data_IF_359977704633
#
_entry.id   IF_359977704633
#
_cell.length_a   1.000
_cell.length_b   1.000
_cell.length_c   1.000
_cell.angle_alpha   90.00
_cell.angle_beta   90.00
_cell.angle_gamma   90.00
#
_symmetry.space_group_name_H-M   'P 1'
#
loop_
_entity.id
_entity.type
_entity.pdbx_description
1 polymer ?
#
# COMPACT_ATOMS: atom_id res chain seq x y z
N UNK A 1 1.01 21.16 3.11
CA UNK A 1 1.36 22.52 4.01
C UNK A 1 3.03 22.00 4.11
N UNK A 2 3.83 21.24 4.41
CA UNK A 2 5.53 21.43 4.54
C UNK A 2 6.36 21.80 3.21
N UNK A 3 5.48 21.05 2.04
CA UNK A 3 5.77 21.34 0.78
C UNK A 3 6.00 22.92 0.29
N UNK A 4 4.38 23.47 0.92
CA UNK A 4 4.80 25.07 0.56
C UNK A 4 5.79 26.22 1.63
N UNK A 5 6.43 24.96 2.54
CA UNK A 5 7.45 25.98 3.68
C UNK A 5 6.54 26.62 4.47
N UNK A 6 5.60 25.94 4.79
CA UNK A 6 4.65 26.43 6.15
C UNK A 6 4.41 25.15 7.62
N UNK A 7 4.49 25.37 8.74
CA UNK A 7 4.48 24.35 9.50
C UNK A 7 3.33 25.38 10.55
N UNK A 8 2.70 24.16 11.47
CA UNK A 8 1.67 24.42 12.38
C UNK A 8 2.51 24.78 13.61
N UNK A 9 3.76 24.30 13.50
CA UNK A 9 4.74 24.21 15.07
C UNK A 9 4.09 23.59 16.15
N UNK A 10 3.28 22.63 15.61
CA UNK A 10 2.98 21.18 16.82
C UNK A 10 0.84 21.86 17.40
N UNK A 11 0.81 23.17 16.47
CA UNK A 11 -0.76 23.43 16.58
C UNK A 11 -1.69 22.33 15.85
N UNK A 12 -1.58 20.71 16.12
CA UNK A 12 -2.71 19.84 15.35
C UNK A 12 -2.89 19.41 16.89
N UNK A 13 -4.41 19.54 16.80
CA UNK A 13 -5.19 19.23 17.66
C UNK A 13 -7.02 18.35 16.80
N UNK A 14 -7.71 17.23 17.21
CA UNK A 14 -9.13 16.83 16.87
C UNK A 14 -9.69 18.08 16.10
N UNK A 15 -9.63 19.29 16.69
CA UNK A 15 -10.94 20.27 15.82
C UNK A 15 -9.68 20.33 14.45
N UNK A 16 -8.86 20.37 13.94
CA UNK A 16 -8.23 20.69 12.79
C UNK A 16 -7.81 19.48 11.91
N UNK A 17 -7.96 18.47 12.29
CA UNK A 17 -8.01 17.39 11.67
C UNK A 17 -9.31 17.26 10.47
N UNK A 18 -9.18 16.80 9.64
CA UNK A 18 -10.48 16.85 8.42
C UNK A 18 -11.31 15.88 9.11
N UNK A 19 -12.70 16.72 8.89
CA UNK A 19 -13.75 16.16 9.31
C UNK A 19 -14.94 15.85 8.15
N UNK A 20 -15.13 14.65 8.04
CA UNK A 20 -15.80 14.01 6.35
C UNK A 20 -17.06 14.77 6.40
N UNK A 21 -17.41 15.88 5.99
CA UNK A 21 -18.67 16.51 5.71
C UNK A 21 -19.59 16.14 4.45
N UNK A 22 -20.10 15.32 4.82
CA UNK A 22 -21.39 14.75 3.43
C UNK A 22 -20.95 14.31 2.12
N UNK A 23 -19.90 15.31 1.69
CA UNK A 23 -19.48 14.79 0.46
C UNK A 23 -17.98 15.07 -0.21
N UNK A 24 -17.23 15.70 1.32
CA UNK A 24 -15.95 16.05 0.88
C UNK A 24 -14.75 16.09 2.01
N UNK A 25 -13.82 16.03 1.65
CA UNK A 25 -12.57 15.91 2.57
C UNK A 25 -12.32 17.11 3.16
N UNK A 26 -12.73 17.90 3.96
CA UNK A 26 -12.23 19.13 4.23
C UNK A 26 -11.48 19.63 5.43
N UNK A 27 -10.46 19.79 5.72
CA UNK A 27 -9.69 20.12 6.75
C UNK A 27 -9.59 21.48 7.15
N UNK A 28 -10.42 21.94 8.14
CA UNK A 28 -10.29 23.11 9.44
C UNK A 28 -9.82 23.64 9.77
N UNK A 29 -9.00 24.49 8.95
CA UNK A 29 -7.68 24.95 10.10
C UNK A 29 -8.26 26.44 10.89
N UNK A 30 -9.35 26.26 11.79
CA UNK A 30 -9.66 27.32 12.35
C UNK A 30 -9.06 27.83 13.76
N UNK A 31 -8.62 28.86 13.65
CA UNK A 31 -7.52 28.78 15.16
C UNK A 31 -6.53 28.67 14.67
N UNK A 32 -5.67 28.03 14.02
CA UNK A 32 -4.50 27.81 13.78
C UNK A 32 -3.26 29.02 13.25
N UNK A 33 -2.36 28.91 13.95
CA UNK A 33 -1.08 29.96 13.30
C UNK A 33 -0.03 29.34 12.19
N UNK A 34 -0.59 29.63 11.16
CA UNK A 34 1.44 29.34 10.26
C UNK A 34 2.04 29.93 10.88
N UNK A 35 3.56 29.28 10.65
CA UNK A 35 4.94 29.66 11.19
C UNK A 35 5.91 28.86 9.91
N UNK A 36 6.89 29.46 10.01
CA UNK A 36 8.12 29.07 8.48
C UNK A 36 7.99 27.90 9.26
N UNK A 37 8.10 26.65 8.13
CA UNK A 37 8.82 25.28 8.17
C UNK A 37 10.12 25.37 8.39
N UNK A 38 10.80 24.88 9.77
CA UNK A 38 11.79 24.38 9.74
C UNK A 38 11.67 22.94 10.17
N UNK A 39 12.89 22.31 10.23
CA UNK A 39 12.96 20.68 9.99
C UNK A 39 12.45 20.46 11.62
N UNK A 40 12.78 21.09 12.64
CA UNK A 40 12.32 20.85 13.77
C UNK A 40 10.58 21.19 14.12
N UNK A 41 10.55 22.42 13.51
CA UNK A 41 8.68 22.48 13.29
C UNK A 41 7.87 21.16 12.65
N UNK A 42 8.75 21.27 11.90
CA UNK A 42 8.35 19.22 10.53
C UNK A 42 8.13 18.32 11.92
N UNK A 43 9.09 18.10 12.69
CA UNK A 43 9.24 17.13 13.56
C UNK A 43 7.86 17.05 14.56
N UNK A 44 7.76 18.47 15.32
CA UNK A 44 6.70 18.82 16.15
C UNK A 44 5.42 18.44 15.26
N UNK A 45 5.26 18.83 14.27
CA UNK A 45 3.82 18.72 13.27
C UNK A 45 3.69 17.25 13.12
N UNK A 46 4.85 16.44 12.85
CA UNK A 46 4.30 14.88 12.69
C UNK A 46 4.03 14.38 13.85
N UNK A 47 4.94 14.77 15.12
CA UNK A 47 4.61 13.74 16.58
C UNK A 47 3.33 14.65 16.97
N UNK A 48 2.99 15.74 17.19
CA UNK A 48 1.74 16.31 17.23
C UNK A 48 0.26 15.83 16.21
N UNK A 49 0.58 15.20 14.97
CA UNK A 49 -0.18 14.93 14.45
C UNK A 49 -0.54 13.50 14.81
N UNK A 50 0.69 12.52 15.06
CA UNK A 50 -0.06 11.06 15.28
C UNK A 50 -0.76 11.10 16.75
N UNK A 51 0.33 11.76 17.63
CA UNK A 51 -0.56 11.27 19.41
C UNK A 51 -2.09 12.18 19.00
N UNK A 52 -2.47 13.27 18.18
CA UNK A 52 -3.68 13.48 17.85
C UNK A 52 -4.66 12.62 17.45
N UNK A 53 -3.96 11.76 16.51
CA UNK A 53 -4.67 10.21 16.00
C UNK A 53 -5.15 9.43 16.58
N UNK A 54 -4.11 9.26 17.55
CA UNK A 54 -4.08 8.07 18.39
C UNK A 54 -5.37 8.41 19.33
N UNK A 55 -4.94 9.72 19.92
CA UNK A 55 -6.18 10.15 20.85
C UNK A 55 -7.55 9.93 20.57
N UNK A 56 -7.68 10.11 19.00
CA UNK A 56 -8.94 10.18 18.26
C UNK A 56 -9.81 8.51 18.53
N UNK A 57 -8.95 7.71 18.09
CA UNK A 57 -8.61 6.41 18.16
C UNK A 57 -9.01 5.80 19.49
N UNK A 58 -8.37 6.42 20.46
CA UNK A 58 -8.65 5.85 21.59
C UNK A 58 -10.11 6.32 22.14
N UNK A 59 -10.77 6.94 22.16
CA UNK A 59 -11.99 6.96 22.05
C UNK A 59 -13.16 5.71 21.52
N UNK A 60 -12.24 4.81 20.60
CA UNK A 60 -13.10 3.77 20.07
C UNK A 60 -12.15 2.58 20.29
N UNK A 61 -11.84 2.04 21.46
CA UNK A 61 -10.96 1.36 22.09
C UNK A 61 -9.50 0.63 21.40
N UNK A 62 -9.64 0.92 19.91
CA UNK A 62 -8.39 0.02 19.48
C UNK A 62 -8.10 1.32 17.81
N UNK A 63 -6.92 1.40 17.73
CA UNK A 63 -6.28 1.52 16.35
C UNK A 63 -5.81 0.18 15.69
N UNK A 64 -6.69 0.55 14.32
CA UNK A 64 -6.32 -0.30 14.17
C UNK A 64 -4.41 -0.93 13.21
N UNK A 65 -4.13 -2.22 12.84
CA UNK A 65 -2.86 -1.96 12.61
C UNK A 65 -2.33 -1.09 11.57
N UNK A 66 -2.72 -1.41 10.42
CA UNK A 66 -2.45 -0.77 9.09
C UNK A 66 -2.53 0.90 9.60
N UNK A 67 -3.00 1.84 10.68
CA UNK A 67 -2.76 2.70 10.91
C UNK A 67 -2.21 3.12 11.75
N UNK A 68 -1.41 2.34 12.66
CA UNK A 68 -0.68 2.03 13.99
C UNK A 68 1.06 2.29 12.56
N UNK A 69 0.68 1.22 11.98
CA UNK A 69 2.09 1.50 10.99
C UNK A 69 1.97 2.23 9.65
N UNK A 70 1.00 3.18 9.55
CA UNK A 70 0.71 4.71 8.71
C UNK A 70 1.27 5.74 9.84
N UNK A 71 1.25 5.59 10.80
CA UNK A 71 1.54 6.94 11.74
C UNK A 71 2.89 6.82 12.40
N UNK A 72 3.48 5.63 12.48
CA UNK A 72 4.84 5.21 12.64
C UNK A 72 5.18 5.93 11.59
N UNK A 73 5.39 5.39 10.28
CA UNK A 73 6.09 6.25 8.99
C UNK A 73 5.84 7.59 8.75
N UNK A 74 4.56 8.08 9.40
CA UNK A 74 4.88 9.95 9.70
C UNK A 74 5.82 10.08 10.64
N UNK A 75 5.47 9.25 11.90
CA UNK A 75 5.86 10.38 12.94
C UNK A 75 7.55 9.89 12.52
N UNK A 76 8.49 9.15 12.30
CA UNK A 76 9.82 8.82 11.17
C UNK A 76 9.49 10.55 10.80
N UNK A 77 9.05 10.90 10.47
CA UNK A 77 9.55 11.98 10.03
C UNK A 77 9.54 12.00 8.04
N UNK A 78 8.38 11.94 7.18
CA UNK A 78 8.63 11.17 5.69
C UNK A 78 9.35 12.54 4.78
N UNK A 79 10.13 13.12 4.95
CA UNK A 79 10.48 14.43 4.66
C UNK A 79 10.97 13.63 3.29
N UNK A 80 10.93 14.11 2.21
CA UNK A 80 11.40 14.01 1.07
C UNK A 80 10.70 12.24 0.43
N UNK A 81 10.05 11.65 1.21
CA UNK A 81 9.81 10.35 0.84
C UNK A 81 8.02 10.18 1.00
N UNK A 82 7.10 11.35 1.29
CA UNK A 82 5.64 11.57 1.27
C UNK A 82 4.96 11.09 0.64
N UNK A 83 5.27 10.93 -0.57
CA UNK A 83 4.66 9.45 -1.69
C UNK A 83 4.31 8.46 -0.43
N UNK A 84 5.42 8.02 0.31
CA UNK A 84 5.02 6.22 0.88
C UNK A 84 4.14 6.71 2.00
N UNK A 85 3.52 7.61 1.87
CA UNK A 85 2.38 7.87 3.22
C UNK A 85 1.00 7.99 2.44
N UNK A 86 1.03 8.56 1.32
CA UNK A 86 0.29 8.88 0.08
C UNK A 86 -0.15 7.78 -0.29
N UNK A 87 0.89 6.45 -0.46
CA UNK A 87 0.58 5.14 -1.13
C UNK A 87 0.58 4.04 -0.32
N UNK A 88 0.28 4.04 1.02
CA UNK A 88 0.15 2.86 1.74
C UNK A 88 -1.17 2.13 1.64
N UNK A 89 -1.01 1.05 1.20
CA UNK A 89 -1.74 0.51 0.35
C UNK A 89 -3.04 0.00 1.02
N UNK A 90 -2.57 -0.09 2.67
CA UNK A 90 -3.87 -0.49 3.55
C UNK A 90 -4.60 0.69 3.77
N UNK A 91 -4.46 2.36 3.28
CA UNK A 91 -5.37 3.15 3.19
C UNK A 91 -6.61 3.90 2.06
N UNK A 92 -5.56 2.43 1.03
CA UNK A 92 -6.54 2.84 -0.17
C UNK A 92 -7.99 2.23 -0.29
N UNK A 93 -8.74 2.73 -0.89
CA UNK A 93 -10.03 2.04 -1.47
C UNK A 93 -9.11 0.78 -2.35
N UNK A 94 -9.61 -0.43 -1.87
CA UNK A 94 -9.40 -1.94 -2.82
C UNK A 94 -9.08 -1.45 -4.49
N UNK A 95 -10.01 -0.74 -5.03
CA UNK A 95 -9.54 -0.77 -6.57
C UNK A 95 -8.82 -0.12 -6.82
N UNK A 96 -8.36 0.91 -5.86
CA UNK A 96 -6.82 1.81 -5.89
C UNK A 96 -5.68 1.23 -5.54
N UNK A 97 -5.96 0.35 -4.58
CA UNK A 97 -4.66 -0.67 -3.93
C UNK A 97 -4.23 -1.64 -5.42
N UNK A 98 -5.32 -2.02 -5.92
CA UNK A 98 -4.93 -3.04 -6.47
C UNK A 98 -4.35 -2.45 -8.03
N UNK A 99 -4.50 -1.23 -8.57
CA UNK A 99 -4.13 -0.72 -9.35
C UNK A 99 -2.39 -0.18 -9.68
N UNK A 100 -2.00 0.05 -7.75
CA UNK A 100 -1.22 0.37 -7.56
C UNK A 100 -0.92 -0.48 -7.35
N UNK A 101 -0.54 -1.69 -7.09
CA UNK A 101 -0.20 -3.04 -6.89
C UNK A 101 0.36 -3.47 -8.34
N UNK A 102 -0.51 -3.10 -9.25
CA UNK A 102 -0.16 -3.75 -10.57
C UNK A 102 1.05 -2.39 -11.21
N UNK A 103 0.84 -1.23 -10.73
CA UNK A 103 1.73 -0.33 -11.98
C UNK A 103 3.47 -0.57 -10.87
N UNK A 104 3.54 -0.59 -9.63
CA UNK A 104 4.79 -1.57 -8.21
C UNK A 104 5.26 -2.66 -9.34
N UNK A 105 4.14 -3.76 -9.61
CA UNK A 105 4.66 -5.07 -10.61
C UNK A 105 5.10 -4.63 -11.77
N UNK A 106 4.97 -3.30 -12.13
CA UNK A 106 5.12 -3.15 -14.07
C UNK A 106 6.38 -2.49 -13.79
N UNK A 107 6.79 -1.69 -12.87
CA UNK A 107 8.24 -0.83 -12.16
C UNK A 107 9.26 -2.18 -12.11
N UNK A 108 8.46 -2.95 -11.23
CA UNK A 108 9.53 -4.23 -10.63
C UNK A 108 10.23 -4.91 -11.99
N UNK A 109 9.30 -5.28 -12.91
CA UNK A 109 9.54 -6.11 -14.22
C UNK A 109 11.15 -5.03 -14.93
N UNK A 110 10.67 -3.72 -15.27
CA UNK A 110 11.45 -2.86 -15.09
C UNK A 110 13.09 -2.66 -14.52
N UNK A 111 12.80 -2.57 -13.86
CA UNK A 111 13.71 -3.06 -13.11
C UNK A 111 14.93 -4.04 -13.02
N UNK A 112 14.35 -5.54 -12.65
CA UNK A 112 14.57 -6.53 -13.07
C UNK A 112 15.65 -6.67 -14.55
N UNK A 113 15.26 -5.97 -15.42
CA UNK A 113 16.22 -5.84 -16.88
C UNK A 113 17.14 -4.58 -16.66
N UNK A 114 16.89 -3.36 -16.42
CA UNK A 114 17.82 -2.26 -15.96
C UNK A 114 18.57 -2.35 -14.87
N UNK A 115 18.10 -3.02 -14.11
CA UNK A 115 18.97 -2.62 -12.57
C UNK A 115 18.54 -3.73 -11.75
N UNK A 116 19.56 -4.98 -11.82
CA UNK A 116 19.22 -6.45 -11.38
C UNK A 116 20.06 -6.10 -10.09
N UNK A 117 20.62 -5.40 -9.66
CA UNK A 117 21.17 -5.51 -8.50
C UNK A 117 20.31 -4.76 -7.08
N UNK A 118 19.58 -3.79 -7.94
CA UNK A 118 18.34 -3.20 -7.03
C UNK A 118 17.17 -3.78 -6.66
N UNK A 119 16.44 -4.78 -8.22
CA UNK A 119 15.52 -5.94 -8.08
C UNK A 119 16.10 -6.88 -6.97
N UNK A 120 17.19 -7.32 -6.85
CA UNK A 120 17.66 -8.57 -6.04
C UNK A 120 17.47 -7.87 -4.47
N UNK A 121 18.05 -6.62 -4.47
CA UNK A 121 17.51 -5.68 -3.03
C UNK A 121 15.86 -5.68 -2.48
N UNK A 122 15.67 -5.43 -3.42
CA UNK A 122 14.00 -5.62 -3.22
C UNK A 122 13.54 -7.15 -2.81
N UNK A 123 13.80 -7.90 -3.61
CA UNK A 123 13.39 -9.54 -3.08
C UNK A 123 14.00 -9.44 -1.91
N UNK A 124 15.44 -9.34 -1.84
CA UNK A 124 15.54 -9.62 -0.03
C UNK A 124 15.04 -8.97 0.97
N UNK A 125 14.29 -7.88 0.67
CA UNK A 125 13.63 -7.19 1.61
C UNK A 125 12.14 -7.73 1.77
N UNK A 126 11.59 -8.40 1.53
CA UNK A 126 10.34 -9.56 1.08
C UNK A 126 11.07 -11.15 1.83
N UNK A 127 11.55 -11.16 2.75
CA UNK A 127 11.34 -12.94 2.67
C UNK A 127 10.44 -13.74 3.31
N UNK A 128 9.40 -12.88 3.69
CA UNK A 128 8.26 -13.38 3.93
C UNK A 128 7.15 -14.27 3.02
N UNK A 129 7.80 -13.51 1.72
CA UNK A 129 7.26 -14.20 0.08
C UNK A 129 8.08 -15.00 -0.29
N UNK A 130 9.21 -15.57 0.10
CA UNK A 130 10.28 -16.70 0.07
C UNK A 130 9.57 -17.78 -0.08
N UNK A 131 8.71 -17.77 0.74
CA UNK A 131 8.17 -19.53 1.31
C UNK A 131 6.90 -19.56 0.26
N UNK A 132 6.22 -18.59 -0.53
CA UNK A 132 5.31 -18.70 -1.40
C UNK A 132 5.19 -19.31 -2.15
N UNK A 133 4.38 -19.99 -2.67
CA UNK A 133 3.86 -21.32 -3.91
C UNK A 133 2.59 -21.40 -3.88
N UNK A 134 2.45 -21.26 -5.72
CA UNK A 134 1.13 -21.67 -6.30
C UNK A 134 0.44 -22.66 -5.91
N UNK A 135 0.86 -23.65 -5.34
CA UNK A 135 0.22 -24.77 -4.77
C UNK A 135 -0.26 -24.70 -3.10
N UNK A 136 0.23 -23.80 -2.42
CA UNK A 136 -0.24 -23.86 -1.26
C UNK A 136 -1.23 -22.86 -1.02
N UNK A 137 -0.95 -21.37 -1.76
CA UNK A 137 -1.44 -20.13 -1.81
C UNK A 137 -2.95 -19.81 -2.46
N UNK A 138 -2.98 -20.53 -3.88
CA UNK A 138 -3.77 -20.52 -4.77
C UNK A 138 -5.14 -21.25 -4.47
N UNK A 139 -5.65 -20.66 -3.54
CA UNK A 139 -6.99 -21.53 -2.64
C UNK A 139 -7.83 -21.69 -3.32
N UNK A 140 -8.73 -19.73 -3.59
CA UNK A 140 -9.57 -19.59 -4.06
C UNK A 140 -9.75 -20.20 -5.70
N UNK A 141 -11.29 -20.67 -6.48
CA UNK A 141 -11.31 -20.70 -6.96
C UNK A 141 -10.83 -20.15 -8.34
N UNK A 142 -10.69 -18.44 -8.38
CA UNK A 142 -10.36 -17.60 -9.08
C UNK A 142 -8.31 -18.00 -9.84
N UNK A 143 -7.72 -17.73 -8.76
CA UNK A 143 -6.04 -18.05 -8.43
C UNK A 143 -6.39 -19.66 -8.94
N UNK A 144 -6.98 -20.71 -8.86
CA UNK A 144 -6.38 -22.02 -9.27
C UNK A 144 -6.78 -22.19 -10.85
N UNK A 145 -8.32 -21.28 -11.17
CA UNK A 145 -8.45 -21.41 -12.63
C UNK A 145 -6.65 -20.91 -13.32
N UNK A 146 -6.62 -19.31 -13.41
CA UNK A 146 -5.07 -18.67 -13.07
C UNK A 146 -4.21 -19.54 -13.32
N UNK A 147 -3.86 -20.51 -12.52
CA UNK A 147 -2.71 -20.95 -12.43
C UNK A 147 -2.74 -22.62 -13.29
N UNK A 148 -4.24 -22.99 -13.68
CA UNK A 148 -4.36 -24.39 -14.28
C UNK A 148 -4.39 -23.36 -16.23
N UNK A 149 -4.12 -22.25 -15.95
CA UNK A 149 -4.69 -21.68 -17.59
C UNK A 149 -3.34 -22.14 -18.56
N UNK A 150 -4.15 -23.31 -19.13
CA UNK A 150 -2.77 -23.59 -20.19
C UNK A 150 -2.75 -22.26 -21.51
N UNK A 151 -2.38 -21.61 -21.97
CA UNK A 151 -1.96 -20.91 -23.05
C UNK A 151 -1.84 -22.05 -24.50
N UNK A 152 -3.12 -21.88 -25.48
CA UNK A 152 -3.08 -23.10 -26.11
C UNK A 152 -1.92 -22.55 -27.50
N UNK A 153 -1.01 -21.28 -27.22
CA UNK A 153 -0.26 -20.65 -28.04
C UNK A 153 1.16 -20.92 -27.52
N UNK A 154 1.48 -21.44 -26.39
CA UNK A 154 2.34 -22.12 -25.61
C UNK A 154 2.89 -23.35 -26.18
N UNK A 155 3.88 -23.53 -27.40
CA UNK A 155 3.98 -25.21 -28.01
C UNK A 155 4.37 -25.80 -26.36
N UNK A 156 4.77 -25.54 -25.55
CA UNK A 156 4.97 -26.71 -24.43
C UNK A 156 3.81 -27.21 -23.54
N UNK A 157 2.40 -26.85 -23.86
CA UNK A 157 0.98 -27.22 -23.31
C UNK A 157 1.20 -27.17 -21.75
N UNK A 158 1.72 -26.52 -21.25
CA UNK A 158 2.45 -26.75 -19.92
C UNK A 158 1.16 -25.22 -19.41
N UNK A 159 0.86 -25.36 -17.98
CA UNK A 159 0.28 -24.54 -17.20
C UNK A 159 1.58 -23.82 -17.20
N UNK A 160 1.25 -22.00 -16.80
CA UNK A 160 2.05 -21.29 -16.34
C UNK A 160 3.20 -21.54 -15.09
N UNK A 161 4.14 -21.51 -14.84
CA UNK A 161 4.86 -21.50 -13.76
C UNK A 161 5.17 -20.41 -13.07
N UNK A 162 4.58 -20.28 -11.67
CA UNK A 162 5.10 -19.00 -10.71
C UNK A 162 6.36 -19.24 -9.85
N UNK A 163 7.27 -18.01 -9.80
CA UNK A 163 7.95 -18.01 -9.34
C UNK A 163 7.69 -18.39 -7.63
N UNK A 164 8.87 -18.66 -6.68
CA UNK A 164 8.31 -18.64 -5.27
C UNK A 164 8.45 -17.48 -4.37
N UNK A 165 8.63 -16.24 -5.03
CA UNK A 165 8.98 -15.25 -4.66
C UNK A 165 7.89 -14.12 -4.73
N UNK A 166 7.97 -12.76 -4.36
CA UNK A 166 7.06 -11.84 -4.58
C UNK A 166 6.49 -11.46 -6.05
N UNK A 167 7.55 -11.76 -6.72
CA UNK A 167 7.57 -11.57 -8.20
C UNK A 167 6.39 -12.55 -8.54
N UNK A 168 6.56 -13.84 -8.59
CA UNK A 168 5.19 -14.81 -8.50
C UNK A 168 4.14 -14.61 -8.27
N UNK A 169 3.75 -14.07 -7.16
CA UNK A 169 2.21 -13.45 -6.20
C UNK A 169 1.70 -12.32 -7.12
N UNK A 170 2.83 -11.32 -7.38
CA UNK A 170 2.40 -10.50 -8.35
C UNK A 170 1.95 -11.29 -10.08
N UNK A 171 2.69 -11.68 -10.06
CA UNK A 171 2.75 -12.35 -11.73
C UNK A 171 1.16 -13.42 -11.48
N UNK A 172 0.57 -14.07 -10.43
CA UNK A 172 -0.69 -14.83 -10.56
C UNK A 172 -1.84 -13.98 -10.55
N UNK A 173 -1.42 -12.71 -9.72
CA UNK A 173 -2.70 -11.92 -9.52
C UNK A 173 -2.91 -10.75 -10.74
N UNK A 174 -1.84 -10.37 -11.61
CA UNK A 174 -2.32 -10.13 -12.53
C UNK A 174 -3.05 -11.17 -13.90
N UNK A 175 -2.69 -12.30 -13.94
CA UNK A 175 -2.62 -13.06 -14.89
C UNK A 175 -4.35 -13.26 -14.39
N UNK A 176 -4.64 -13.49 -13.19
CA UNK A 176 -6.12 -13.65 -12.82
C UNK A 176 -6.83 -12.56 -13.12
N UNK A 177 -6.34 -11.19 -13.09
CA UNK A 177 -7.45 -9.84 -13.65
C UNK A 177 -7.35 -10.16 -15.36
N UNK A 178 -6.62 -10.43 -16.36
CA UNK A 178 -6.08 -10.84 -17.21
C UNK A 178 -7.24 -12.06 -17.92
N UNK A 179 -7.32 -13.39 -17.63
CA UNK A 179 -8.10 -14.30 -17.72
C UNK A 179 -9.20 -14.48 -17.50
N UNK A 180 -9.38 -14.03 -16.50
CA UNK A 180 -11.32 -15.07 -16.10
C UNK A 180 -11.84 -13.68 -15.71
N UNK A 181 -11.49 -12.19 -15.36
CA UNK A 181 -12.23 -11.31 -14.20
C UNK A 181 -11.99 -9.95 -14.70
N UNK A 182 -11.85 -9.51 -16.08
CA UNK A 182 -11.84 -8.22 -16.21
C UNK A 182 -13.17 -7.28 -15.17
N UNK A 183 -13.85 -8.15 -14.64
CA UNK A 183 -15.26 -7.47 -14.21
C UNK A 183 -15.63 -7.96 -12.59
N UNK A 184 -14.12 -8.79 -11.70
CA UNK A 184 -14.23 -9.15 -10.58
C UNK A 184 -12.87 -8.14 -9.92
N UNK A 185 -11.98 -7.23 -10.30
CA UNK A 185 -10.90 -6.33 -9.97
C UNK A 185 -11.18 -6.21 -8.39
N UNK A 186 -12.92 -5.81 -8.16
CA UNK A 186 -13.02 -5.79 -6.58
C UNK A 186 -12.58 -6.99 -5.58
N UNK A 187 -13.30 -7.87 -6.08
CA UNK A 187 -13.22 -9.56 -5.54
C UNK A 187 -11.42 -9.94 -5.01
N UNK A 188 -10.47 -9.20 -6.28
CA UNK A 188 -9.14 -9.31 -6.29
C UNK A 188 -8.49 -8.80 -5.15
N UNK A 189 -9.37 -8.08 -4.79
CA UNK A 189 -8.36 -7.17 -3.17
C UNK A 189 -8.67 -8.09 -2.46
N UNK A 190 -9.91 -8.43 -2.33
CA UNK A 190 -10.65 -9.43 -1.15
C UNK A 190 -9.65 -10.52 -0.83
N UNK A 191 -9.19 -11.10 -2.11
CA UNK A 191 -8.30 -11.93 -2.43
C UNK A 191 -6.78 -11.55 -1.89
N UNK A 192 -6.20 -10.46 -2.22
CA UNK A 192 -5.19 -9.90 -1.14
C UNK A 192 -5.01 -9.52 0.00
N UNK A 193 -5.96 -8.99 0.17
CA UNK A 193 -6.54 -9.20 1.74
C UNK A 193 -6.10 -10.31 2.38
N UNK A 194 -7.11 -11.28 1.94
CA UNK A 194 -7.32 -12.35 2.97
C UNK A 194 -5.76 -13.51 2.42
N UNK A 195 -5.50 -13.92 1.36
CA UNK A 195 -4.06 -14.72 0.51
C UNK A 195 -3.27 -14.18 0.53
N UNK A 196 -3.28 -13.01 0.49
CA UNK A 196 -1.85 -12.22 0.83
C UNK A 196 -1.60 -10.76 1.20
N UNK A 197 -2.04 -10.57 2.55
CA UNK A 197 -2.78 -9.77 3.69
C UNK A 197 -0.93 -8.76 3.62
N UNK A 198 0.35 -9.47 3.33
CA UNK A 198 1.73 -9.20 3.32
C UNK A 198 1.97 -8.21 2.21
N UNK A 199 1.42 -8.34 1.45
CA UNK A 199 1.35 -7.04 -0.26
C UNK A 199 0.85 -5.76 -0.05
N UNK A 200 -0.30 -5.92 1.23
CA UNK A 200 -0.60 -4.76 1.61
C UNK A 200 -0.24 -3.82 2.61
N UNK A 201 0.60 -4.44 3.32
CA UNK A 201 1.31 -4.22 4.70
C UNK A 201 2.52 -3.61 4.90
#
# INVERSE_FOLDING_TARGET
>A
MHQAGLSLGGHFTPANIPVYTSQTLSVRLTGVHFTRFTQVNGYIDYDQLVTCVEEMFSLREWVPPAIEAWLDLIQDGVTGHEYLIRYNVALMDPAQAFQWLMEARGILEQLRFRDPRTFQLILGMHPEMDDWDSNSYCLNTLLAQTRGFIDRRDPTQQPTVFEHDVTGVLTVCRNSSQHASRFLERFMVLILEFDFPALLF
#
